data_IF_984804613707
#
_entry.id   IF_984804613707
#
_cell.length_a   1.000
_cell.length_b   1.000
_cell.length_c   1.000
_cell.angle_alpha   90.00
_cell.angle_beta   90.00
_cell.angle_gamma   90.00
#
_symmetry.space_group_name_H-M   'P 1'
#
loop_
_entity.id
_entity.type
_entity.pdbx_description
1 polymer ?
#
# COMPACT_ATOMS: atom_id res chain seq x y z
N UNK A 1 29.65 29.44 54.50
CA UNK A 1 29.39 31.05 53.91
C UNK A 1 29.94 30.60 52.45
N UNK A 2 29.70 31.43 51.54
CA UNK A 2 27.98 31.37 50.93
C UNK A 2 28.37 30.01 49.61
N UNK A 3 27.45 29.79 49.53
CA UNK A 3 27.14 28.65 47.89
C UNK A 3 26.51 29.85 47.64
N UNK A 4 27.63 30.15 46.01
CA UNK A 4 27.13 31.18 45.36
C UNK A 4 25.83 31.14 44.74
N UNK A 5 24.96 32.11 44.93
CA UNK A 5 23.61 32.05 44.60
C UNK A 5 23.06 32.19 43.21
N UNK A 6 24.46 32.70 42.33
CA UNK A 6 24.28 32.23 40.89
C UNK A 6 24.21 31.11 40.55
N UNK A 7 25.16 29.94 41.25
CA UNK A 7 25.13 28.78 40.92
C UNK A 7 24.01 27.72 40.95
N UNK A 8 22.88 28.40 42.10
CA UNK A 8 21.69 27.75 42.17
C UNK A 8 20.81 27.85 41.17
N UNK A 9 21.10 29.54 41.12
CA UNK A 9 20.20 30.31 40.16
C UNK A 9 20.27 29.63 38.98
N UNK A 10 21.43 29.57 38.29
CA UNK A 10 21.75 28.81 37.35
C UNK A 10 21.08 27.55 37.04
N UNK A 11 21.24 26.46 37.90
CA UNK A 11 20.44 25.17 37.87
C UNK A 11 19.66 24.93 37.84
N UNK A 12 18.37 26.05 38.41
CA UNK A 12 17.23 26.17 38.95
C UNK A 12 16.55 26.33 37.18
N UNK A 13 17.16 27.52 36.78
CA UNK A 13 16.90 28.07 35.55
C UNK A 13 17.40 26.85 34.11
N UNK A 14 18.54 26.32 34.70
CA UNK A 14 18.15 24.95 33.57
C UNK A 14 17.05 24.02 33.66
N UNK A 15 17.00 23.82 35.02
CA UNK A 15 16.03 22.79 35.26
C UNK A 15 14.91 23.18 34.31
N UNK A 16 14.37 24.33 34.99
CA UNK A 16 13.05 25.06 34.67
C UNK A 16 12.93 24.77 32.87
N UNK A 17 14.31 25.13 32.15
CA UNK A 17 14.35 25.38 31.03
C UNK A 17 14.06 23.90 30.27
N UNK A 18 14.57 22.80 31.02
CA UNK A 18 14.32 21.24 29.74
C UNK A 18 13.12 21.19 30.59
N UNK A 19 12.20 21.41 32.02
CA UNK A 19 10.90 20.82 32.21
C UNK A 19 10.25 21.72 30.70
N UNK A 20 10.42 23.02 30.72
CA UNK A 20 9.84 23.85 29.25
C UNK A 20 10.06 23.28 28.28
N UNK A 21 11.02 22.59 27.57
CA UNK A 21 11.67 22.18 26.49
C UNK A 21 10.67 20.63 26.28
N UNK A 22 10.70 19.98 27.11
CA UNK A 22 10.27 18.61 27.58
C UNK A 22 8.43 18.95 27.34
N UNK A 23 7.99 19.93 27.97
CA UNK A 23 6.50 20.42 28.02
C UNK A 23 6.25 20.59 26.34
N UNK A 24 6.82 21.60 26.12
CA UNK A 24 6.55 21.85 24.61
C UNK A 24 6.77 20.64 23.67
N UNK A 25 7.84 19.76 24.07
CA UNK A 25 7.86 18.55 23.05
C UNK A 25 7.16 17.92 23.40
N UNK A 26 6.28 17.89 24.44
CA UNK A 26 4.81 16.84 24.55
C UNK A 26 3.43 17.74 23.79
N UNK A 27 3.37 19.30 24.00
CA UNK A 27 2.49 19.52 22.81
C UNK A 27 2.79 19.77 21.84
N UNK A 28 3.47 19.62 20.90
CA UNK A 28 4.01 19.25 19.83
C UNK A 28 3.77 18.12 19.38
N UNK A 29 3.90 16.81 19.96
CA UNK A 29 3.81 15.68 19.88
C UNK A 29 2.05 15.45 20.14
N UNK A 30 1.49 15.83 21.19
CA UNK A 30 -0.12 16.35 21.18
C UNK A 30 -0.31 16.76 19.87
N UNK A 31 0.06 18.09 19.55
CA UNK A 31 -0.69 18.80 18.61
C UNK A 31 -0.71 18.00 17.09
N UNK A 32 1.14 17.39 16.98
CA UNK A 32 0.83 16.44 15.89
C UNK A 32 0.12 15.03 15.53
N UNK A 33 -0.16 14.33 17.11
CA UNK A 33 -1.58 13.73 17.02
C UNK A 33 -2.73 14.04 17.05
N UNK A 34 -2.89 15.09 17.17
CA UNK A 34 -4.20 15.89 16.71
C UNK A 34 -4.77 16.05 15.30
N UNK A 35 -3.14 16.72 14.53
CA UNK A 35 -3.49 16.80 13.34
C UNK A 35 -3.55 15.54 12.53
N UNK A 36 -3.15 14.53 12.80
CA UNK A 36 -3.17 12.82 12.45
C UNK A 36 -4.68 12.05 12.42
N UNK A 37 -4.81 12.48 13.93
CA UNK A 37 -6.50 12.54 14.20
C UNK A 37 -7.62 13.16 13.15
N UNK A 38 -7.13 14.50 12.55
CA UNK A 38 -8.60 15.16 11.57
C UNK A 38 -7.63 14.66 10.25
N UNK A 39 -6.77 13.95 10.18
CA UNK A 39 -6.27 13.47 8.72
C UNK A 39 -7.01 12.12 8.51
N UNK A 40 -7.62 11.19 9.49
CA UNK A 40 -7.61 9.69 9.62
C UNK A 40 -9.46 10.03 8.89
N UNK A 41 -10.05 11.25 8.43
CA UNK A 41 -11.20 11.02 7.75
C UNK A 41 -11.43 11.01 6.50
N UNK A 42 -11.08 10.08 5.56
CA UNK A 42 -11.29 9.91 4.44
C UNK A 42 -11.10 8.91 3.87
N UNK A 43 -11.26 7.44 4.15
CA UNK A 43 -10.86 6.27 3.04
C UNK A 43 -12.05 6.15 3.84
N UNK A 44 -13.20 6.47 2.05
CA UNK A 44 -14.59 6.08 1.72
C UNK A 44 -14.32 4.99 1.14
N UNK A 45 -14.05 3.40 1.12
CA UNK A 45 -13.73 2.40 0.83
C UNK A 45 -15.62 2.32 0.03
N UNK A 46 -15.89 2.25 -1.03
CA UNK A 46 -17.23 1.78 -1.53
C UNK A 46 -17.14 0.50 -1.16
N UNK A 47 -18.42 0.00 -1.17
CA UNK A 47 -18.33 -1.57 -0.72
C UNK A 47 -17.97 -2.71 -1.72
N UNK A 48 -16.71 -2.92 -0.95
CA UNK A 48 -15.72 -4.07 -1.91
C UNK A 48 -16.64 -5.08 -0.32
N UNK A 49 -16.76 -6.17 -2.09
CA UNK A 49 -17.16 -7.83 -1.31
C UNK A 49 -16.46 -8.75 -1.90
N UNK A 50 -16.27 -9.98 -1.41
CA UNK A 50 -15.80 -10.72 -2.08
C UNK A 50 -16.86 -12.06 -2.70
N UNK A 51 -16.15 -12.00 -4.28
CA UNK A 51 -17.21 -12.53 -5.48
C UNK A 51 -18.04 -11.47 -6.03
N UNK A 52 -17.42 -10.37 -5.75
CA UNK A 52 -18.63 -9.28 -6.70
C UNK A 52 -18.66 -9.48 -8.07
N UNK A 53 -17.42 -10.15 -8.62
CA UNK A 53 -17.86 -10.27 -9.82
C UNK A 53 -18.36 -12.20 -10.05
N UNK A 54 -18.92 -12.56 -9.27
CA UNK A 54 -18.88 -14.37 -9.43
C UNK A 54 -20.05 -14.17 -10.26
N UNK A 55 -20.98 -13.34 -10.28
CA UNK A 55 -22.70 -13.42 -11.33
C UNK A 55 -22.15 -12.59 -12.46
N UNK A 56 -21.12 -11.88 -12.76
CA UNK A 56 -21.07 -11.04 -13.97
C UNK A 56 -19.89 -11.37 -15.08
N UNK A 57 -19.20 -11.98 -14.28
CA UNK A 57 -17.99 -12.55 -15.09
C UNK A 57 -17.38 -13.65 -14.05
N UNK A 58 -17.76 -14.77 -13.72
CA UNK A 58 -17.15 -16.09 -13.32
C UNK A 58 -15.82 -16.36 -13.16
N UNK A 59 -15.31 -16.10 -14.80
CA UNK A 59 -13.87 -16.89 -14.80
C UNK A 59 -12.78 -15.53 -14.55
N UNK A 60 -13.48 -14.06 -13.83
CA UNK A 60 -12.50 -13.08 -13.94
C UNK A 60 -11.17 -13.93 -12.58
N UNK A 61 -11.50 -14.33 -11.86
CA UNK A 61 -10.25 -14.90 -10.81
C UNK A 61 -9.49 -15.77 -11.04
N UNK A 62 -9.80 -16.42 -12.11
CA UNK A 62 -9.52 -17.91 -12.65
C UNK A 62 -8.46 -17.37 -14.59
N UNK A 63 -8.91 -16.32 -14.94
CA UNK A 63 -8.13 -15.43 -15.64
C UNK A 63 -6.76 -14.89 -15.26
N UNK A 64 -6.81 -13.80 -13.91
CA UNK A 64 -5.64 -13.29 -13.21
C UNK A 64 -4.98 -14.30 -12.98
N UNK A 65 -5.30 -15.76 -12.24
CA UNK A 65 -4.66 -16.41 -11.43
C UNK A 65 -4.00 -16.93 -12.81
N UNK A 66 -4.01 -17.64 -13.89
CA UNK A 66 -3.24 -18.24 -14.44
C UNK A 66 -2.54 -17.01 -15.72
N UNK A 67 -2.74 -16.03 -15.56
CA UNK A 67 -1.90 -14.85 -16.49
C UNK A 67 -0.64 -14.29 -15.21
N UNK A 68 -1.00 -14.29 -13.79
CA UNK A 68 0.31 -14.42 -12.91
C UNK A 68 0.91 -15.40 -12.90
N UNK A 69 0.47 -16.93 -12.84
CA UNK A 69 1.20 -17.84 -12.89
C UNK A 69 2.38 -17.78 -14.05
N UNK A 70 1.38 -17.76 -15.17
CA UNK A 70 2.36 -17.82 -16.58
C UNK A 70 3.41 -16.77 -16.74
N UNK A 71 3.06 -15.40 -16.19
CA UNK A 71 4.29 -14.51 -16.02
C UNK A 71 5.29 -14.66 -15.04
N UNK A 72 4.86 -15.09 -14.21
CA UNK A 72 5.65 -15.92 -12.96
C UNK A 72 7.09 -16.72 -13.20
N UNK A 73 6.56 -17.32 -13.75
CA UNK A 73 7.62 -18.60 -14.45
C UNK A 73 8.30 -18.14 -15.42
N UNK A 74 7.76 -17.00 -16.13
CA UNK A 74 8.79 -16.23 -17.24
C UNK A 74 9.81 -15.57 -16.80
N UNK A 75 9.42 -14.96 -15.41
CA UNK A 75 10.38 -13.92 -14.80
C UNK A 75 11.94 -14.38 -14.20
N UNK A 76 12.15 -16.09 -14.43
CA UNK A 76 13.16 -16.77 -13.84
C UNK A 76 14.03 -16.77 -15.42
N UNK A 77 15.28 -16.35 -15.89
CA UNK A 77 16.09 -17.11 -16.61
C UNK A 77 17.34 -16.24 -16.69
N UNK A 78 18.10 -16.81 -17.64
CA UNK A 78 19.63 -15.58 -17.33
C UNK A 78 19.46 -14.15 -18.49
N UNK A 79 18.95 -14.57 -19.06
CA UNK A 79 18.63 -12.85 -19.88
C UNK A 79 17.56 -11.97 -18.72
N UNK A 80 16.89 -12.40 -17.40
CA UNK A 80 15.71 -11.43 -17.30
C UNK A 80 16.56 -10.22 -16.24
N UNK A 81 15.16 -9.81 -16.10
CA UNK A 81 15.58 -7.99 -15.99
C UNK A 81 16.27 -7.57 -14.34
N UNK A 82 15.93 -8.99 -13.29
CA UNK A 82 16.86 -9.38 -12.09
C UNK A 82 18.37 -9.12 -12.37
N UNK A 83 18.76 -9.20 -13.52
CA UNK A 83 20.33 -9.10 -14.11
C UNK A 83 20.90 -7.63 -14.59
N UNK A 84 20.02 -6.70 -14.62
CA UNK A 84 20.51 -5.53 -15.44
C UNK A 84 20.36 -4.41 -14.46
N UNK A 85 21.17 -3.46 -14.33
CA UNK A 85 21.94 -1.93 -13.45
C UNK A 85 20.37 -1.54 -13.46
N UNK A 86 19.68 -0.81 -14.36
CA UNK A 86 18.79 -0.09 -14.65
C UNK A 86 17.46 -0.40 -14.57
N UNK A 87 17.12 -1.40 -13.76
CA UNK A 87 15.54 -1.70 -13.40
C UNK A 87 14.99 -0.62 -12.65
N UNK A 88 14.90 0.38 -13.42
CA UNK A 88 14.25 1.37 -13.07
C UNK A 88 13.24 2.27 -13.87
N UNK A 89 11.95 1.49 -13.80
CA UNK A 89 10.28 1.79 -14.57
C UNK A 89 9.64 0.28 -13.93
N UNK A 90 9.04 0.88 -13.02
CA UNK A 90 7.98 0.08 -12.21
C UNK A 90 7.41 -1.02 -13.89
N UNK A 91 8.24 -2.60 -12.99
CA UNK A 91 7.81 -3.51 -13.80
C UNK A 91 6.75 -4.28 -13.11
N UNK A 92 5.88 -5.47 -14.31
CA UNK A 92 5.19 -6.24 -14.25
C UNK A 92 3.97 -5.53 -14.74
N UNK A 93 3.91 -4.47 -15.32
CA UNK A 93 2.73 -3.84 -16.12
C UNK A 93 2.19 -4.77 -17.23
N UNK A 94 2.66 -5.41 -18.15
CA UNK A 94 2.74 -6.11 -19.03
C UNK A 94 1.47 -7.57 -18.35
N UNK A 95 1.78 -7.92 -16.91
CA UNK A 95 0.94 -8.86 -16.33
C UNK A 95 -0.45 -8.30 -15.94
N UNK A 96 -0.85 -7.07 -15.99
CA UNK A 96 -1.73 -6.59 -15.67
C UNK A 96 -2.75 -6.34 -17.03
N UNK A 97 -2.00 -5.92 -18.29
CA UNK A 97 -2.58 -5.73 -19.83
C UNK A 97 -2.52 -7.15 -20.17
N UNK A 98 -1.96 -7.61 -20.09
CA UNK A 98 -1.92 -9.13 -20.89
C UNK A 98 -3.52 -10.25 -20.00
N UNK A 99 -3.91 -9.93 -18.70
CA UNK A 99 -4.93 -10.28 -17.72
C UNK A 99 -6.43 -8.90 -18.42
N UNK A 100 -5.84 -7.70 -18.22
CA UNK A 100 -6.52 -6.93 -18.86
C UNK A 100 -7.58 -7.42 -19.85
N UNK A 101 -6.50 -7.72 -20.97
CA UNK A 101 -6.94 -8.06 -22.90
C UNK A 101 -8.21 -9.21 -22.69
N UNK A 102 -7.34 -10.57 -21.78
CA UNK A 102 -7.87 -11.71 -21.81
C UNK A 102 -8.94 -11.33 -21.12
N UNK A 103 -9.22 -10.59 -19.69
CA UNK A 103 -10.75 -10.49 -19.39
C UNK A 103 -11.67 -9.21 -20.16
N UNK A 104 -11.10 -8.14 -20.58
CA UNK A 104 -12.19 -7.69 -21.74
C UNK A 104 -12.40 -8.60 -22.96
N UNK A 105 -12.35 -9.37 -23.51
CA UNK A 105 -12.29 -10.83 -23.87
C UNK A 105 -13.10 -11.46 -23.51
N UNK A 106 -13.33 -11.58 -22.32
CA UNK A 106 -14.20 -12.98 -21.52
C UNK A 106 -15.55 -12.11 -21.02
N UNK A 107 -15.31 -10.88 -21.03
CA UNK A 107 -16.49 -9.89 -20.23
C UNK A 107 -15.67 -8.44 -20.50
N UNK A 108 -16.37 -7.75 -21.31
CA UNK A 108 -16.19 -6.62 -21.94
C UNK A 108 -16.57 -5.50 -21.09
N UNK A 109 -15.59 -4.65 -20.25
CA UNK A 109 -16.05 -3.55 -19.27
C UNK A 109 -16.68 -3.83 -17.79
N UNK A 110 -16.53 -5.30 -17.95
CA UNK A 110 -16.74 -5.83 -16.70
C UNK A 110 -15.75 -5.54 -15.31
N UNK A 111 -14.53 -5.65 -15.29
CA UNK A 111 -13.47 -5.91 -14.38
C UNK A 111 -12.56 -4.79 -14.55
N UNK A 112 -12.59 -4.01 -13.34
CA UNK A 112 -11.48 -3.08 -13.32
C UNK A 112 -10.36 -3.46 -13.06
N UNK A 113 -9.23 -2.40 -13.76
CA UNK A 113 -7.98 -2.55 -13.45
C UNK A 113 -7.36 -2.65 -11.98
N UNK A 114 -8.18 -2.01 -11.09
CA UNK A 114 -7.53 -1.85 -10.04
C UNK A 114 -7.61 -3.28 -9.18
N UNK A 115 -8.52 -3.92 -9.34
CA UNK A 115 -8.76 -5.31 -9.07
C UNK A 115 -8.03 -6.32 -9.74
N UNK A 116 -7.81 -6.54 -11.22
CA UNK A 116 -6.69 -7.14 -11.42
C UNK A 116 -5.31 -7.01 -10.62
N UNK A 117 -5.03 -5.82 -10.34
CA UNK A 117 -3.78 -5.55 -9.64
C UNK A 117 -3.70 -6.11 -7.68
N UNK A 118 -4.79 -6.21 -7.39
CA UNK A 118 -5.43 -6.95 -6.23
C UNK A 118 -5.40 -8.16 -6.23
N UNK A 119 -5.90 -8.95 -7.07
CA UNK A 119 -5.66 -10.26 -7.10
C UNK A 119 -4.27 -10.53 -7.70
N UNK A 120 -3.80 -9.97 -8.99
CA UNK A 120 -2.17 -9.91 -9.03
C UNK A 120 -1.67 -10.05 -7.77
N UNK A 121 -1.36 -9.49 -6.53
CA UNK A 121 -0.83 -9.23 -5.75
C UNK A 121 -1.43 -10.31 -4.64
N UNK A 122 -2.15 -10.93 -4.44
CA UNK A 122 -2.71 -12.12 -3.69
C UNK A 122 -2.02 -13.39 -4.42
N UNK A 123 -2.30 -13.58 -5.83
CA UNK A 123 -1.97 -14.72 -6.34
C UNK A 123 0.19 -14.62 -6.55
N UNK A 124 0.50 -13.64 -6.60
CA UNK A 124 2.07 -13.39 -6.21
C UNK A 124 2.39 -13.77 -4.87
N UNK A 125 1.56 -13.52 -4.02
CA UNK A 125 1.82 -14.53 -2.01
C UNK A 125 2.00 -15.49 -2.57
N UNK A 126 0.86 -16.14 -2.98
CA UNK A 126 0.49 -17.54 -3.24
C UNK A 126 1.21 -18.33 -4.05
N UNK A 127 2.00 -17.71 -4.90
CA UNK A 127 3.20 -18.12 -5.59
C UNK A 127 4.47 -18.46 -5.04
N UNK A 128 4.37 -17.48 -4.12
CA UNK A 128 5.91 -17.40 -3.07
C UNK A 128 5.41 -18.08 -2.01
N UNK A 129 5.23 -19.14 -1.88
CA UNK A 129 4.57 -20.04 -0.71
C UNK A 129 4.16 -19.39 0.20
N UNK A 130 3.03 -18.16 0.10
CA UNK A 130 2.20 -17.08 1.24
C UNK A 130 1.11 -17.60 1.78
N UNK A 131 0.44 -16.98 2.34
CA UNK A 131 -0.67 -17.45 3.27
C UNK A 131 -1.77 -16.85 1.64
N UNK A 132 -2.63 -17.98 1.58
CA UNK A 132 -4.10 -17.49 0.81
C UNK A 132 -4.77 -16.87 1.14
N UNK A 133 -5.87 -15.38 0.82
CA UNK A 133 -6.33 -14.96 1.56
C UNK A 133 -8.08 -14.74 0.32
N UNK A 134 -8.64 -14.19 0.40
CA UNK A 134 -10.22 -13.67 0.17
C UNK A 134 -9.74 -12.16 -0.24
N UNK A 135 -9.62 -11.65 -1.78
CA UNK A 135 -9.53 -10.05 -1.65
C UNK A 135 -11.07 -9.77 -1.87
N UNK A 136 -11.63 -8.49 -1.70
CA UNK A 136 -12.39 -8.20 -1.17
C UNK A 136 -12.28 -7.09 -2.30
N UNK A 137 -13.37 -7.28 -3.70
CA UNK A 137 -13.90 -6.98 -5.03
C UNK A 137 -15.04 -5.73 -5.13
N UNK A 138 -14.65 -5.10 -6.15
CA UNK A 138 -15.39 -4.50 -6.74
C UNK A 138 -15.33 -2.74 -6.77
N UNK A 139 -14.24 -2.54 -6.82
CA UNK A 139 -13.36 -1.02 -6.57
C UNK A 139 -13.33 -0.63 -8.46
N UNK A 140 -14.21 0.61 -8.78
CA UNK A 140 -14.02 1.60 -9.78
C UNK A 140 -12.55 1.74 -10.13
N UNK A 141 -11.91 1.65 -11.66
CA UNK A 141 -10.89 2.41 -11.69
C UNK A 141 -11.00 3.72 -12.06
N UNK A 142 -9.78 4.81 -11.36
CA UNK A 142 -10.33 6.19 -11.43
C UNK A 142 -10.07 6.69 -12.66
N UNK A 143 -11.24 7.32 -13.49
CA UNK A 143 -11.03 8.56 -14.78
C UNK A 143 -10.12 9.29 -14.43
N UNK A 144 -8.70 9.27 -15.37
CA UNK A 144 -7.75 10.22 -15.70
C UNK A 144 -8.19 10.33 -17.04
N UNK A 145 -8.33 11.48 -17.68
CA UNK A 145 -9.06 12.04 -19.10
C UNK A 145 -7.76 12.97 -19.40
#
# INVERSE_FOLDING_TARGET
MPTNLLSFLSRKAIAQLSTRMFQMSRLFFFMYLLLIALATKVVQGQNARVGFYSSSCPKAESIVKQTVQAHFILLDGPNTEKTAGPNRGLRGWEVIDDAKKKLEAACPGVVSCAYIIALAARDSVVLTKGIDWKVPTGRLDGRFH
#
